data_IF_241670241787
#
_entry.id   IF_241670241787
#
_cell.length_a   1.000
_cell.length_b   1.000
_cell.length_c   1.000
_cell.angle_alpha   90.00
_cell.angle_beta   90.00
_cell.angle_gamma   90.00
#
_symmetry.space_group_name_H-M   'P 1'
#
loop_
_entity.id
_entity.type
_entity.pdbx_description
1 polymer ?
#
# COMPACT_ATOMS: atom_id res chain seq x y z
N UNK A 1 -31.61 36.63 -5.78
CA UNK A 1 -30.36 36.91 -5.70
C UNK A 1 -30.02 38.31 -6.30
N UNK A 2 -29.91 39.40 -5.40
CA UNK A 2 -30.08 40.87 -6.19
C UNK A 2 -28.23 41.07 -7.13
N UNK A 3 -28.24 42.26 -7.72
CA UNK A 3 -27.49 42.50 -8.76
C UNK A 3 -25.87 42.41 -7.52
N UNK A 4 -26.40 43.02 -6.33
CA UNK A 4 -25.22 43.78 -5.16
C UNK A 4 -24.81 41.80 -4.71
N UNK A 5 -25.26 40.93 -4.49
CA UNK A 5 -25.10 39.78 -4.07
C UNK A 5 -24.10 38.88 -4.78
N UNK A 6 -24.25 38.95 -5.81
CA UNK A 6 -23.22 38.37 -7.15
C UNK A 6 -21.98 39.19 -7.36
N UNK A 7 -21.89 40.58 -7.53
CA UNK A 7 -20.75 40.98 -7.40
C UNK A 7 -19.88 40.75 -6.00
N UNK A 8 -20.20 40.59 -4.85
CA UNK A 8 -19.62 40.39 -3.46
C UNK A 8 -19.27 38.41 -3.75
N UNK A 9 -20.01 37.74 -3.80
CA UNK A 9 -19.46 36.50 -4.72
C UNK A 9 -18.15 36.39 -5.07
N UNK A 10 -18.45 37.20 -6.53
CA UNK A 10 -17.41 37.06 -7.57
C UNK A 10 -16.21 37.60 -7.06
N UNK A 11 -16.33 38.56 -6.06
CA UNK A 11 -15.15 39.39 -5.25
C UNK A 11 -14.63 38.02 -4.19
N UNK A 12 -15.13 37.75 -3.85
CA UNK A 12 -14.67 36.77 -3.12
C UNK A 12 -13.86 35.33 -3.52
N UNK A 13 -14.44 34.99 -4.70
CA UNK A 13 -13.69 34.03 -5.33
C UNK A 13 -12.57 34.47 -5.78
N UNK A 14 -12.75 35.71 -6.23
CA UNK A 14 -11.26 36.36 -6.72
C UNK A 14 -9.87 36.44 -5.66
N UNK A 15 -10.28 37.28 -4.70
CA UNK A 15 -9.35 37.44 -3.50
C UNK A 15 -8.57 35.58 -3.09
N UNK A 16 -9.57 34.68 -3.10
CA UNK A 16 -9.33 33.25 -2.53
C UNK A 16 -8.75 32.50 -3.55
N UNK A 17 -8.57 32.41 -5.22
CA UNK A 17 -7.96 32.55 -6.04
C UNK A 17 -6.66 33.33 -6.20
N UNK A 18 -6.83 34.28 -5.47
CA UNK A 18 -4.97 35.38 -5.64
C UNK A 18 -4.68 34.53 -4.33
N UNK A 19 -5.24 34.33 -2.94
CA UNK A 19 -4.44 33.74 -1.90
C UNK A 19 -4.01 32.39 -2.12
N UNK A 20 -4.88 31.68 -2.87
CA UNK A 20 -4.23 30.27 -3.99
C UNK A 20 -2.89 30.76 -4.80
N UNK A 21 -3.18 31.09 -5.38
CA UNK A 21 -1.75 31.48 -6.76
C UNK A 21 -0.71 31.55 -5.67
N UNK A 22 -0.75 32.37 -4.71
CA UNK A 22 0.53 33.13 -3.67
C UNK A 22 0.62 32.11 -3.10
N UNK A 23 -0.12 30.87 -2.20
CA UNK A 23 -0.11 30.18 -1.72
C UNK A 23 0.85 28.85 -2.63
N UNK A 24 0.60 28.59 -3.79
CA UNK A 24 1.48 27.75 -4.77
C UNK A 24 2.47 28.54 -4.99
N UNK A 25 2.71 30.04 -5.52
CA UNK A 25 4.06 30.40 -5.95
C UNK A 25 5.12 30.54 -5.11
N UNK A 26 4.59 30.11 -3.44
CA UNK A 26 5.53 30.51 -2.55
C UNK A 26 6.13 28.88 -2.57
N UNK A 27 5.32 28.08 -2.90
CA UNK A 27 6.12 26.87 -2.46
C UNK A 27 6.57 26.28 -4.10
N UNK A 28 6.54 26.77 -5.21
CA UNK A 28 7.37 26.96 -5.84
C UNK A 28 8.49 27.64 -6.29
N UNK A 29 9.02 28.39 -5.81
CA UNK A 29 9.64 29.43 -4.71
C UNK A 29 11.40 28.72 -4.49
N UNK A 30 10.28 28.39 -3.01
CA UNK A 30 11.34 27.52 -1.91
C UNK A 30 12.37 26.06 -2.10
N UNK A 31 11.72 25.67 -3.45
CA UNK A 31 12.61 24.34 -3.91
C UNK A 31 14.07 24.51 -4.82
N UNK A 32 14.29 25.97 -5.11
CA UNK A 32 15.63 26.26 -5.52
C UNK A 32 16.81 26.48 -4.73
N UNK A 33 16.86 25.39 -3.85
CA UNK A 33 18.87 25.52 -3.06
C UNK A 33 19.22 24.55 -3.97
N UNK A 34 20.54 24.42 -4.79
CA UNK A 34 21.60 23.85 -5.52
C UNK A 34 21.80 23.68 -6.51
N UNK A 35 23.29 24.54 -6.57
CA UNK A 35 24.50 24.35 -7.89
C UNK A 35 23.67 25.34 -9.03
N UNK A 36 24.05 26.85 -8.95
CA UNK A 36 24.99 27.20 -9.67
C UNK A 36 25.74 28.22 -9.33
N UNK A 37 27.28 27.97 -8.75
CA UNK A 37 28.22 28.56 -8.79
C UNK A 37 29.01 29.11 -10.03
N UNK A 38 28.83 29.38 -11.02
CA UNK A 38 29.55 29.86 -12.19
C UNK A 38 30.31 31.25 -12.28
N UNK A 39 31.07 30.83 -11.53
CA UNK A 39 32.51 30.81 -11.09
C UNK A 39 33.67 30.14 -10.87
N UNK A 40 34.36 30.87 -12.05
CA UNK A 40 35.92 29.94 -12.48
C UNK A 40 36.78 30.41 -11.17
N UNK A 41 36.58 28.51 -10.57
CA UNK A 41 37.83 28.85 -9.46
C UNK A 41 39.03 28.44 -10.08
N UNK A 42 40.02 29.87 -10.35
CA UNK A 42 41.69 29.38 -10.73
C UNK A 42 42.57 28.30 -10.39
N UNK A 43 42.71 27.48 -11.17
CA UNK A 43 43.42 26.60 -10.43
C UNK A 43 44.51 26.56 -10.22
N UNK A 44 45.61 27.55 -10.24
CA UNK A 44 46.27 28.42 -9.47
C UNK A 44 46.13 28.32 -7.82
N UNK A 45 45.24 28.46 -7.81
CA UNK A 45 45.14 28.56 -5.69
C UNK A 45 45.28 27.07 -5.36
N UNK A 46 45.20 26.07 -6.14
CA UNK A 46 45.31 25.01 -5.08
C UNK A 46 46.92 24.57 -5.41
N UNK A 47 47.77 24.99 -5.95
CA UNK A 47 48.98 24.69 -6.05
C UNK A 47 50.30 25.38 -5.23
N UNK A 48 49.53 26.81 -4.18
CA UNK A 48 50.51 27.89 -3.53
C UNK A 48 49.91 27.47 -2.31
N UNK A 49 49.25 26.61 -1.98
CA UNK A 49 48.68 25.68 -0.64
C UNK A 49 49.57 24.62 -0.01
N UNK A 50 50.21 23.78 -0.92
CA UNK A 50 51.13 22.92 -0.50
C UNK A 50 52.55 22.84 -0.10
N UNK A 51 53.05 24.13 -0.36
CA UNK A 51 54.23 24.54 0.41
C UNK A 51 54.55 25.40 1.62
N UNK A 52 53.84 25.50 2.64
CA UNK A 52 54.12 25.74 3.67
C UNK A 52 53.26 25.26 5.33
N UNK A 53 53.22 24.02 5.31
CA UNK A 53 53.53 23.48 6.75
C UNK A 53 54.51 21.88 6.56
N UNK A 54 55.40 21.61 7.58
CA UNK A 54 55.85 20.47 7.65
C UNK A 54 54.82 19.38 8.20
N UNK A 55 53.56 18.58 7.40
CA UNK A 55 52.92 18.14 8.05
C UNK A 55 53.81 16.77 8.69
N UNK A 56 54.13 16.43 10.10
CA UNK A 56 54.67 15.90 11.04
C UNK A 56 53.63 14.72 10.78
N UNK A 57 53.77 13.99 10.22
CA UNK A 57 53.08 12.38 10.50
C UNK A 57 52.76 11.86 11.61
N UNK A 58 52.38 12.43 12.23
CA UNK A 58 51.84 12.11 13.78
C UNK A 58 51.44 10.13 13.13
N UNK A 59 52.40 9.22 13.44
CA UNK A 59 52.36 7.69 13.41
C UNK A 59 51.52 7.52 14.68
N UNK A 60 49.70 7.20 14.22
CA UNK A 60 49.42 6.84 15.49
C UNK A 60 49.67 5.10 15.47
N UNK A 61 50.20 4.72 16.08
CA UNK A 61 50.55 3.48 16.27
C UNK A 61 49.00 2.91 16.95
N UNK A 62 48.00 3.02 16.42
CA UNK A 62 46.74 1.98 16.96
C UNK A 62 46.70 0.87 16.93
N UNK A 63 47.91 -0.04 18.09
CA UNK A 63 47.53 -1.73 18.21
C UNK A 63 46.91 -1.74 17.71
N UNK A 64 47.20 -2.88 16.21
CA UNK A 64 46.42 -4.12 16.15
C UNK A 64 45.25 -5.03 17.68
N UNK A 65 43.97 -4.75 17.89
CA UNK A 65 42.60 -5.52 17.77
C UNK A 65 41.88 -5.52 17.14
N UNK A 66 42.22 -5.97 15.68
CA UNK A 66 40.96 -6.14 14.58
C UNK A 66 40.01 -6.97 15.20
N UNK A 67 39.62 -7.32 15.90
CA UNK A 67 38.68 -8.76 15.84
C UNK A 67 37.94 -8.99 14.40
N UNK A 68 38.54 -10.00 14.25
CA UNK A 68 38.17 -10.17 12.20
C UNK A 68 36.40 -11.03 12.54
N UNK A 69 35.82 -9.87 12.66
CA UNK A 69 34.30 -10.19 12.51
C UNK A 69 34.39 -10.39 10.95
N UNK A 70 34.43 -12.09 10.79
CA UNK A 70 34.17 -12.47 9.17
C UNK A 70 32.34 -12.17 8.97
N UNK A 71 32.21 -11.20 7.91
CA UNK A 71 30.82 -11.02 8.03
C UNK A 71 30.77 -12.35 7.22
N UNK A 72 29.96 -13.57 8.37
CA UNK A 72 29.65 -14.56 7.47
C UNK A 72 28.33 -14.27 6.86
N UNK A 73 27.77 -14.83 5.33
CA UNK A 73 26.96 -14.29 4.84
C UNK A 73 25.50 -15.20 5.48
N UNK A 74 25.09 -14.19 6.98
CA UNK A 74 23.96 -14.11 6.86
C UNK A 74 23.24 -14.37 5.98
N UNK A 75 22.83 -15.68 5.05
CA UNK A 75 21.93 -15.84 4.62
C UNK A 75 20.38 -15.67 5.85
N UNK A 76 20.20 -14.39 5.29
CA UNK A 76 18.55 -13.80 5.83
C UNK A 76 17.75 -15.17 5.42
N UNK A 77 17.63 -15.86 6.30
CA UNK A 77 15.91 -16.86 6.32
C UNK A 77 14.91 -16.12 6.55
N UNK A 78 14.85 -15.82 4.82
CA UNK A 78 12.99 -14.91 4.75
C UNK A 78 12.43 -15.54 5.64
N UNK A 79 11.77 -14.42 6.51
CA UNK A 79 10.83 -15.23 7.76
C UNK A 79 10.03 -14.73 6.68
N UNK A 80 9.19 -15.80 6.66
CA UNK A 80 7.88 -16.08 6.03
C UNK A 80 7.35 -15.66 7.42
N UNK A 81 6.21 -14.83 7.06
CA UNK A 81 4.92 -14.19 8.07
C UNK A 81 3.85 -14.59 7.35
N UNK A 82 2.78 -14.82 7.92
CA UNK A 82 1.62 -15.02 8.16
C UNK A 82 0.41 -13.71 7.67
N UNK A 83 0.33 -13.97 6.07
CA UNK A 83 -0.25 -12.26 5.79
C UNK A 83 -1.54 -12.29 6.83
N UNK A 84 -2.56 -13.53 7.01
CA UNK A 84 -4.08 -13.61 8.07
C UNK A 84 -3.53 -12.63 9.08
N UNK A 85 -2.85 -13.09 9.62
CA UNK A 85 -1.94 -13.21 11.28
C UNK A 85 -1.10 -11.68 11.47
N UNK A 86 -0.69 -11.69 10.72
CA UNK A 86 0.95 -10.51 11.00
C UNK A 86 0.28 -8.85 11.33
N UNK A 87 0.34 -8.51 12.11
CA UNK A 87 -0.12 -6.85 12.61
C UNK A 87 0.48 -5.64 11.57
N UNK A 88 -0.16 -4.53 11.98
CA UNK A 88 0.16 -3.55 11.01
C UNK A 88 1.54 -2.82 11.28
N UNK A 89 1.96 -2.81 12.37
CA UNK A 89 3.52 -2.88 12.68
C UNK A 89 4.46 -3.62 11.79
N UNK A 90 4.54 -4.73 12.13
CA UNK A 90 5.61 -5.66 11.38
C UNK A 90 5.63 -5.72 9.80
N UNK A 91 3.72 -5.01 8.96
CA UNK A 91 3.76 -5.30 7.98
C UNK A 91 4.88 -3.98 7.78
N UNK A 92 4.58 -2.41 8.68
CA UNK A 92 5.18 -1.58 8.18
C UNK A 92 6.61 -1.41 8.53
N UNK A 93 7.21 -2.44 8.59
CA UNK A 93 8.85 -3.05 9.04
C UNK A 93 9.41 -3.15 7.64
N UNK A 94 8.65 -3.85 7.12
CA UNK A 94 8.90 -3.87 5.86
C UNK A 94 9.26 -3.32 4.34
N UNK A 95 9.87 -4.24 3.31
CA UNK A 95 10.28 -3.01 2.56
C UNK A 95 9.20 -2.36 1.62
N UNK A 96 8.90 -1.43 1.36
CA UNK A 96 8.23 -1.09 0.27
C UNK A 96 6.83 -0.81 1.21
N UNK A 97 6.38 -0.95 2.54
CA UNK A 97 5.13 -0.87 3.22
C UNK A 97 5.35 0.52 3.77
N UNK A 98 4.67 1.41 4.06
CA UNK A 98 4.32 2.19 4.70
C UNK A 98 3.31 1.91 5.58
N UNK A 99 2.78 3.16 6.15
CA UNK A 99 1.92 2.83 7.34
C UNK A 99 0.42 3.30 6.53
N UNK A 100 0.20 3.66 5.55
CA UNK A 100 -0.82 3.54 4.89
C UNK A 100 -0.95 2.10 4.28
N UNK A 101 0.24 1.75 3.57
CA UNK A 101 0.03 0.26 3.01
C UNK A 101 -0.84 -0.67 3.94
N UNK A 102 -0.06 -0.96 4.76
CA UNK A 102 -0.06 -1.72 5.99
C UNK A 102 -1.42 -0.87 6.69
N UNK A 103 -2.07 -0.26 6.78
CA UNK A 103 -3.28 -0.25 6.47
C UNK A 103 -4.66 -0.64 5.58
N UNK A 104 -4.33 -0.30 4.85
CA UNK A 104 -5.09 -0.74 3.36
C UNK A 104 -4.90 -2.82 3.15
N UNK A 105 -3.73 -3.04 3.38
CA UNK A 105 -3.78 -4.59 3.67
C UNK A 105 -4.38 -5.25 5.13
N UNK A 106 -4.71 -5.00 5.87
CA UNK A 106 -4.89 -4.83 6.91
C UNK A 106 -6.55 -4.87 6.65
N UNK A 107 -7.13 -3.74 6.43
CA UNK A 107 -8.52 -3.42 5.97
C UNK A 107 -8.98 -4.15 4.62
N UNK A 108 -8.34 -4.74 3.13
CA UNK A 108 -8.44 -5.75 2.20
C UNK A 108 -8.65 -6.80 3.14
N UNK A 109 -7.53 -7.45 3.96
CA UNK A 109 -8.22 -8.94 4.67
C UNK A 109 -9.00 -8.82 5.75
N UNK A 110 -9.38 -7.78 6.54
CA UNK A 110 -10.70 -8.12 7.30
C UNK A 110 -12.34 -7.70 6.17
N UNK A 111 -12.21 -7.40 5.06
CA UNK A 111 -13.04 -7.20 3.93
C UNK A 111 -13.61 -8.71 3.58
N UNK A 112 -11.95 -9.07 3.31
CA UNK A 112 -12.38 -10.77 2.62
C UNK A 112 -12.63 -11.39 3.51
N UNK A 113 -12.76 -11.12 4.77
CA UNK A 113 -12.58 -12.55 5.64
C UNK A 113 -11.37 -13.36 5.86
N UNK A 114 -9.77 -12.72 5.60
CA UNK A 114 -9.14 -13.40 5.31
C UNK A 114 -8.20 -13.79 3.65
N UNK A 115 -6.79 -13.45 3.51
CA UNK A 115 -6.31 -13.52 2.19
C UNK A 115 -6.26 -14.87 2.10
N UNK A 116 -7.01 -15.84 0.78
CA UNK A 116 -7.20 -17.31 0.18
C UNK A 116 -5.75 -17.47 -0.10
N UNK A 117 -4.97 -16.67 -0.74
CA UNK A 117 -3.98 -16.71 -1.56
C UNK A 117 -3.00 -15.39 -1.36
N UNK A 118 -1.76 -15.54 -1.80
CA UNK A 118 -0.89 -14.32 -1.19
C UNK A 118 -0.71 -13.63 -2.54
N UNK A 119 -1.39 -14.07 -3.61
CA UNK A 119 -1.36 -13.45 -4.70
C UNK A 119 -2.29 -12.00 -4.86
N UNK A 120 -3.42 -12.27 -4.05
CA UNK A 120 -4.35 -11.44 -3.80
C UNK A 120 -3.61 -10.04 -2.80
N UNK A 121 -2.96 -9.63 -2.42
CA UNK A 121 -2.05 -8.84 -2.49
C UNK A 121 -1.81 -7.71 -3.79
N UNK A 122 -1.84 -8.36 -5.25
CA UNK A 122 -2.02 -7.34 -6.42
C UNK A 122 -3.08 -7.10 -6.89
N UNK A 123 -4.17 -7.35 -5.61
CA UNK A 123 -5.64 -6.53 -5.16
C UNK A 123 -5.56 -5.48 -4.76
N UNK A 124 -4.44 -5.27 -3.21
CA UNK A 124 -4.44 -3.88 -2.83
C UNK A 124 -4.08 -2.94 -3.70
N UNK A 125 -4.96 -1.60 -3.45
CA UNK A 125 -5.17 -0.23 -4.25
C UNK A 125 -3.73 0.18 -3.65
N UNK A 126 -2.91 0.52 -4.75
CA UNK A 126 -1.80 1.52 -4.67
C UNK A 126 -0.39 1.04 -4.19
N UNK A 127 -0.76 -0.40 -3.93
CA UNK A 127 0.37 -1.30 -3.83
C UNK A 127 1.22 -1.56 -5.29
N UNK A 128 2.44 -1.04 -5.68
CA UNK A 128 3.37 -1.07 -6.80
C UNK A 128 3.57 -2.61 -7.51
N UNK A 129 3.29 -3.18 -8.63
CA UNK A 129 3.68 -4.71 -9.10
C UNK A 129 4.88 -4.81 -8.52
N UNK A 130 5.74 -3.66 -8.87
CA UNK A 130 7.36 -4.34 -8.56
C UNK A 130 7.36 -4.49 -7.30
N UNK A 131 6.97 -4.08 -6.50
CA UNK A 131 7.12 -3.75 -4.91
C UNK A 131 6.02 -5.46 -4.32
N UNK A 132 5.18 -5.72 -5.24
CA UNK A 132 3.81 -6.80 -4.33
C UNK A 132 5.09 -7.91 -5.09
N UNK A 133 5.81 -7.93 -6.19
CA UNK A 133 6.78 -9.13 -6.59
C UNK A 133 7.40 -9.74 -5.80
N UNK A 134 8.29 -8.65 -4.75
CA UNK A 134 9.19 -8.64 -3.93
C UNK A 134 8.48 -8.94 -2.56
N UNK A 135 7.60 -8.23 -2.61
CA UNK A 135 6.78 -8.47 -1.23
C UNK A 135 6.32 -10.55 -0.85
N UNK A 136 5.95 -10.63 -2.21
CA UNK A 136 4.94 -12.30 -2.05
C UNK A 136 5.55 -13.18 -1.03
N UNK A 137 7.00 -13.31 -2.27
CA UNK A 137 8.15 -14.46 -1.38
C UNK A 137 8.15 -14.49 0.36
N UNK A 138 8.04 -13.04 0.85
CA UNK A 138 8.08 -12.99 2.50
C UNK A 138 6.75 -13.80 2.97
N UNK A 139 5.37 -14.00 2.26
CA UNK A 139 4.50 -14.06 3.08
C UNK A 139 3.84 -15.72 2.76
N UNK A 140 2.83 -16.41 3.64
CA UNK A 140 2.30 -17.03 3.66
C UNK A 140 0.89 -16.87 4.00
N UNK A 141 -0.34 -17.30 3.71
CA UNK A 141 -1.51 -17.78 3.79
C UNK A 141 -2.17 -18.43 5.41
N UNK A 142 -1.03 -19.59 5.73
CA UNK A 142 -1.18 -20.40 6.97
C UNK A 142 -2.49 -20.90 7.14
N UNK A 143 -3.65 -20.68 7.81
CA UNK A 143 -4.68 -20.99 7.75
C UNK A 143 -5.73 -21.17 6.46
N UNK A 144 -5.56 -19.76 5.97
CA UNK A 144 -6.73 -19.45 4.82
C UNK A 144 -7.59 -18.59 5.24
N UNK A 145 -8.47 -18.54 4.41
CA UNK A 145 -9.80 -17.50 4.70
C UNK A 145 -10.51 -18.09 6.17
N UNK A 146 -10.73 -17.56 7.34
CA UNK A 146 -11.13 -17.76 8.76
C UNK A 146 -12.14 -16.88 9.01
N UNK A 147 -12.90 -16.25 7.77
CA UNK A 147 -14.11 -15.47 8.36
C UNK A 147 -14.63 -15.68 6.66
N UNK A 148 -15.46 -17.39 6.61
CA UNK A 148 -16.48 -17.07 5.20
C UNK A 148 -17.50 -16.56 5.28
N UNK A 149 -18.51 -15.86 4.20
CA UNK A 149 -19.48 -15.48 4.37
C UNK A 149 -20.58 -16.90 4.07
N UNK A 150 -21.94 -16.54 4.97
CA UNK A 150 -23.05 -16.93 4.40
C UNK A 150 -23.76 -16.98 3.12
N UNK A 151 -23.75 -18.08 2.42
CA UNK A 151 -24.03 -17.71 1.08
C UNK A 151 -25.95 -18.11 0.87
N UNK A 152 -26.53 -18.39 2.57
CA UNK A 152 -27.90 -18.74 2.50
C UNK A 152 -28.65 -17.79 3.69
N UNK A 153 -27.80 -17.57 4.70
CA UNK A 153 -28.34 -16.64 5.46
C UNK A 153 -27.87 -14.76 5.89
N UNK A 154 -26.44 -14.85 4.87
CA UNK A 154 -26.18 -13.72 4.93
C UNK A 154 -26.78 -12.27 4.40
N UNK A 155 -27.35 -11.19 5.29
CA UNK A 155 -28.04 -9.89 4.68
C UNK A 155 -27.43 -9.70 3.37
N UNK A 156 -28.20 -9.23 2.52
CA UNK A 156 -27.54 -8.13 1.36
C UNK A 156 -26.53 -7.18 1.81
N UNK A 157 -26.26 -6.82 2.97
CA UNK A 157 -25.65 -5.56 2.94
C UNK A 157 -23.91 -6.23 3.71
N UNK A 158 -24.15 -7.58 4.38
CA UNK A 158 -22.86 -8.52 4.27
C UNK A 158 -22.31 -8.53 3.42
N UNK A 159 -23.32 -9.78 2.56
CA UNK A 159 -22.88 -9.69 0.79
C UNK A 159 -22.22 -8.69 0.10
N UNK A 160 -22.75 -7.73 -0.27
CA UNK A 160 -21.89 -6.85 -0.66
C UNK A 160 -20.52 -5.91 0.15
N UNK A 161 -20.56 -6.14 1.23
CA UNK A 161 -19.69 -5.93 1.81
C UNK A 161 -18.35 -6.34 1.43
N UNK A 162 -18.08 -7.84 0.93
CA UNK A 162 -17.48 -8.38 0.50
C UNK A 162 -16.90 -8.06 -1.03
N UNK A 163 -15.21 -8.03 -0.72
CA UNK A 163 -14.54 -7.34 -1.97
C UNK A 163 -14.93 -7.96 -3.83
N UNK A 164 -15.14 -8.84 -3.36
CA UNK A 164 -15.80 -9.99 -4.27
C UNK A 164 -17.18 -9.77 -5.41
N UNK A 165 -17.73 -9.56 -4.22
CA UNK A 165 -19.43 -9.32 -4.54
C UNK A 165 -20.34 -8.21 -4.26
N UNK A 166 -20.52 -7.48 -5.97
CA UNK A 166 -21.39 -6.04 -6.12
C UNK A 166 -22.81 -6.04 -5.48
N UNK A 167 -23.39 -5.05 -5.43
CA UNK A 167 -24.64 -4.75 -5.16
C UNK A 167 -25.60 -5.85 -6.00
N UNK A 168 -25.31 -5.80 -7.15
CA UNK A 168 -26.40 -6.15 -7.97
C UNK A 168 -26.07 -8.14 -8.11
N UNK A 169 -25.58 -8.69 -7.38
CA UNK A 169 -24.44 -10.07 -7.10
C UNK A 169 -25.15 -10.41 -5.89
N UNK A 170 -24.74 -9.49 -4.93
CA UNK A 170 -26.05 -9.49 -3.42
C UNK A 170 -27.25 -9.48 -3.87
N UNK A 171 -28.10 -8.84 -4.86
CA UNK A 171 -29.52 -8.88 -5.17
C UNK A 171 -30.30 -9.66 -5.33
N UNK A 172 -29.26 -10.36 -6.42
CA UNK A 172 -29.52 -12.06 -7.09
C UNK A 172 -29.30 -13.30 -6.27
N UNK A 173 -28.34 -13.03 -5.00
CA UNK A 173 -28.41 -14.11 -4.16
C UNK A 173 -29.48 -13.74 -3.65
N UNK A 174 -30.22 -12.34 -3.06
CA UNK A 174 -31.22 -12.29 -2.09
C UNK A 174 -32.53 -13.02 -2.86
N UNK A 175 -32.84 -12.41 -4.30
CA UNK A 175 -33.91 -12.68 -4.83
C UNK A 175 -34.36 -14.51 -5.82
N UNK A 176 -32.80 -14.99 -5.36
CA UNK A 176 -32.81 -16.52 -5.40
C UNK A 176 -33.51 -17.08 -4.69
N UNK A 177 -33.00 -16.62 -3.10
CA UNK A 177 -33.41 -17.22 -1.70
C UNK A 177 -34.67 -17.12 -1.80
N UNK A 178 -35.25 -15.86 -2.17
CA UNK A 178 -36.94 -15.90 -2.34
C UNK A 178 -37.56 -16.86 -2.45
N UNK A 179 -37.20 -17.48 -3.54
CA UNK A 179 -37.87 -18.14 -4.47
C UNK A 179 -37.40 -20.14 -4.39
N UNK A 180 -35.86 -19.94 -3.79
CA UNK A 180 -35.81 -21.66 -3.71
C UNK A 180 -34.71 -21.39 -2.54
N UNK A 181 -34.35 -22.93 -1.85
CA UNK A 181 -33.83 -23.38 -1.24
C UNK A 181 -32.01 -23.29 -1.77
N UNK A 182 -31.35 -23.13 -1.05
CA UNK A 182 -29.58 -22.55 -1.44
C UNK A 182 -29.23 -24.19 -0.48
N UNK A 183 -29.46 -24.96 -1.44
CA UNK A 183 -28.82 -26.62 -0.70
C UNK A 183 -27.26 -26.94 -1.01
N UNK A 184 -26.59 -26.55 -2.14
CA UNK A 184 -25.66 -25.95 -2.75
C UNK A 184 -24.85 -24.93 -3.14
N UNK A 185 -23.84 -24.36 -3.16
CA UNK A 185 -22.97 -23.20 -3.43
C UNK A 185 -23.13 -23.46 -5.15
N UNK A 186 -23.58 -24.70 -5.89
CA UNK A 186 -23.52 -24.72 -7.86
C UNK A 186 -25.05 -24.25 -8.14
N UNK A 187 -25.97 -24.49 -6.76
CA UNK A 187 -27.42 -23.82 -7.09
C UNK A 187 -27.16 -22.29 -7.33
N UNK A 188 -26.33 -21.44 -7.01
CA UNK A 188 -25.99 -20.24 -7.23
C UNK A 188 -25.20 -19.80 -8.85
N UNK A 189 -24.74 -21.05 -9.74
CA UNK A 189 -24.49 -20.97 -10.84
C UNK A 189 -25.26 -20.94 -11.70
N UNK A 190 -26.44 -22.10 -11.74
CA UNK A 190 -27.31 -22.18 -12.15
C UNK A 190 -28.91 -21.08 -12.09
N UNK A 191 -28.57 -19.89 -11.20
CA UNK A 191 -29.60 -19.50 -11.13
C UNK A 191 -29.15 -17.80 -11.38
N UNK A 192 -27.92 -17.32 -10.81
CA UNK A 192 -27.01 -15.69 -11.13
C UNK A 192 -26.47 -15.89 -12.66
N UNK A 193 -26.75 -15.18 -13.89
CA UNK A 193 -25.40 -15.21 -14.41
C UNK A 193 -23.84 -14.18 -14.13
N UNK A 194 -23.09 -15.33 -13.86
CA UNK A 194 -22.23 -15.37 -13.07
C UNK A 194 -20.90 -16.30 -13.64
N UNK A 195 -20.11 -15.43 -14.37
CA UNK A 195 -18.96 -16.09 -14.57
C UNK A 195 -17.95 -17.25 -14.16
N UNK A 196 -17.31 -18.28 -14.73
CA UNK A 196 -16.32 -19.12 -13.79
C UNK A 196 -15.65 -18.54 -13.33
N UNK A 197 -15.28 -17.41 -13.39
CA UNK A 197 -13.94 -16.66 -12.93
C UNK A 197 -14.16 -15.96 -11.60
N UNK A 198 -15.75 -15.26 -11.58
CA UNK A 198 -16.59 -14.89 -10.50
C UNK A 198 -16.87 -15.94 -9.60
N UNK A 199 -17.49 -17.42 -9.59
CA UNK A 199 -17.31 -18.17 -8.88
C UNK A 199 -16.02 -18.83 -8.18
N UNK A 200 -14.47 -18.84 -9.07
CA UNK A 200 -13.38 -19.41 -8.78
C UNK A 200 -13.33 -18.15 -7.57
N UNK A 201 -13.09 -16.49 -7.51
CA UNK A 201 -13.01 -16.19 -6.29
C UNK A 201 -13.97 -16.03 -5.31
N UNK A 202 -15.26 -16.68 -5.46
CA UNK A 202 -16.32 -16.20 -4.31
C UNK A 202 -16.19 -17.83 -3.95
N UNK A 203 -15.74 -19.04 -3.88
CA UNK A 203 -15.74 -20.21 -3.94
C UNK A 203 -15.21 -20.42 -2.48
N UNK A 204 -14.07 -19.83 -2.17
CA UNK A 204 -13.19 -19.88 -0.87
C UNK A 204 -13.51 -19.09 0.18
N UNK A 205 -14.53 -18.17 -0.30
CA UNK A 205 -15.32 -17.55 0.75
C UNK A 205 -16.76 -17.35 1.48
N UNK A 206 -17.02 -18.04 0.32
CA UNK A 206 -18.82 -18.50 0.17
C UNK A 206 -19.08 -20.11 0.82
N UNK A 207 -19.56 -20.50 1.95
CA UNK A 207 -20.40 -21.56 2.14
C UNK A 207 -21.75 -21.29 3.04
N UNK A 208 -22.23 -22.90 3.21
CA UNK A 208 -23.99 -22.83 3.42
C UNK A 208 -23.36 -23.08 5.19
N UNK A 209 -24.54 -22.16 6.05
CA UNK A 209 -24.28 -21.77 7.11
C UNK A 209 -25.47 -22.33 7.91
N UNK A 210 -26.30 -23.06 7.56
CA UNK A 210 -27.84 -24.20 8.31
C UNK A 210 -28.62 -23.16 9.15
#
# INVERSE_FOLDING_TARGET
MEKAERRALIGFVLVSWIALGVRAGFWYAERRTYVAMEGQVPVGWLLTALDVAPIAYVQQQHSKKRAQLSPQPQQSRLVVLDLNTVDSAALEALPYIGPVLASRICRFRHALGGYHTVQQLREVWGLHPDACERLIPMFDTGSGVYRPLCADTSSWYELKSHPYIDAAQASAIERYRRHHVLDSLEDLVAAIPITDSMIRRWSPYLRLCE
#
